data_IF_238899095499
#
_entry.id   IF_238899095499
#
_cell.length_a   1.000
_cell.length_b   1.000
_cell.length_c   1.000
_cell.angle_alpha   90.00
_cell.angle_beta   90.00
_cell.angle_gamma   90.00
#
_symmetry.space_group_name_H-M   'P 1'
#
loop_
_entity.id
_entity.type
_entity.pdbx_description
1 polymer ?
#
# COMPACT_ATOMS: atom_id res chain seq x y z
N UNK A 1 -18.23 -0.56 8.15
CA UNK A 1 -16.78 -0.62 7.62
C UNK A 1 -16.36 -1.65 7.72
N UNK A 2 -15.91 -1.70 9.27
CA UNK A 2 -14.72 -3.01 10.24
C UNK A 2 -15.98 -3.98 9.96
N UNK A 3 -16.95 -4.17 10.23
CA UNK A 3 -18.13 -5.07 10.30
C UNK A 3 -18.10 -5.43 9.28
N UNK A 4 -18.41 -4.79 8.07
CA UNK A 4 -18.59 -5.47 7.13
C UNK A 4 -17.62 -6.11 6.10
N UNK A 5 -16.04 -5.44 6.52
CA UNK A 5 -14.67 -6.03 5.94
C UNK A 5 -14.72 -7.23 6.44
N UNK A 6 -15.09 -7.38 7.93
CA UNK A 6 -14.81 -8.84 8.33
C UNK A 6 -15.38 -9.86 7.66
N UNK A 7 -17.34 -9.74 7.26
CA UNK A 7 -18.08 -10.27 6.75
C UNK A 7 -17.88 -10.84 5.58
N UNK A 8 -17.72 -9.74 4.43
CA UNK A 8 -17.38 -9.59 3.43
C UNK A 8 -15.74 -10.90 3.10
N UNK A 9 -15.05 -10.83 3.92
CA UNK A 9 -13.70 -11.87 4.07
C UNK A 9 -14.40 -13.18 4.43
N UNK A 10 -15.39 -13.86 5.40
CA UNK A 10 -16.11 -14.69 5.81
C UNK A 10 -16.23 -15.18 4.48
N UNK A 11 -17.00 -14.22 3.50
CA UNK A 11 -17.49 -14.76 2.01
C UNK A 11 -16.34 -15.53 1.42
N UNK A 12 -15.60 -14.93 1.63
CA UNK A 12 -14.29 -15.59 0.29
C UNK A 12 -13.05 -15.15 0.85
N UNK A 13 -12.69 -15.90 2.02
CA UNK A 13 -11.16 -15.73 2.93
C UNK A 13 -10.20 -15.80 1.82
N UNK A 14 -9.88 -16.69 0.91
CA UNK A 14 -8.94 -16.82 0.20
C UNK A 14 -8.70 -15.84 -0.79
N UNK A 15 -9.79 -15.68 -1.71
CA UNK A 15 -9.00 -14.43 -2.90
C UNK A 15 -10.14 -13.31 -2.53
N UNK A 16 -10.58 -13.09 -1.71
CA UNK A 16 -11.59 -11.54 -1.28
C UNK A 16 -12.90 -11.69 -2.24
N UNK A 17 -13.95 -10.63 -2.22
CA UNK A 17 -14.79 -10.33 -3.43
C UNK A 17 -14.20 -9.41 -4.37
N UNK A 18 -13.19 -9.11 -4.17
CA UNK A 18 -12.75 -7.87 -5.63
C UNK A 18 -13.19 -6.49 -4.98
N UNK A 19 -12.37 -5.90 -5.60
CA UNK A 19 -12.11 -4.40 -5.77
C UNK A 19 -13.80 -3.80 -6.46
N UNK A 20 -14.44 -3.89 -7.13
CA UNK A 20 -15.05 -3.44 -7.86
C UNK A 20 -16.37 -3.47 -7.32
N UNK A 21 -16.80 -4.37 -6.63
CA UNK A 21 -17.82 -4.73 -5.92
C UNK A 21 -18.01 -4.36 -4.37
N UNK A 22 -17.29 -3.71 -3.98
CA UNK A 22 -17.65 -3.53 -2.29
C UNK A 22 -18.85 -2.59 -2.47
N UNK A 23 -19.09 -1.67 -3.13
CA UNK A 23 -20.47 -0.69 -3.10
C UNK A 23 -21.40 -1.69 -3.44
N UNK A 24 -21.44 -2.38 -3.59
CA UNK A 24 -22.31 -3.36 -4.08
C UNK A 24 -22.72 -4.68 -2.90
N UNK A 25 -21.83 -5.18 -2.76
CA UNK A 25 -21.63 -5.83 -1.28
C UNK A 25 -22.02 -5.07 0.01
N UNK A 26 -21.70 -4.15 0.03
CA UNK A 26 -21.82 -3.62 1.16
C UNK A 26 -23.39 -3.22 1.04
N UNK A 27 -24.24 -2.60 -0.30
CA UNK A 27 -25.54 -2.59 -0.35
C UNK A 27 -26.69 -3.27 -0.02
N UNK A 28 -26.11 -4.80 -0.68
CA UNK A 28 -26.57 -6.13 -0.14
C UNK A 28 -26.91 -6.18 1.03
N UNK A 29 -25.61 -5.73 1.76
CA UNK A 29 -25.40 -6.26 3.34
C UNK A 29 -26.50 -5.88 4.02
N UNK A 30 -26.77 -4.39 3.49
CA UNK A 30 -27.81 -3.54 4.25
C UNK A 30 -29.24 -4.13 3.60
N UNK A 31 -29.07 -4.23 2.53
CA UNK A 31 -30.78 -5.20 2.44
C UNK A 31 -31.16 -6.02 2.92
N UNK A 32 -30.31 -7.21 3.41
CA UNK A 32 -30.43 -8.62 3.79
C UNK A 32 -30.48 -8.04 5.46
N UNK A 33 -30.57 -7.03 6.31
CA UNK A 33 -30.19 -6.47 6.89
C UNK A 33 -29.76 -6.79 8.36
N UNK A 34 -28.38 -7.29 7.74
CA UNK A 34 -27.24 -7.66 8.73
C UNK A 34 -26.32 -6.32 8.97
N UNK A 35 -26.73 -5.21 8.15
CA UNK A 35 -25.63 -3.68 8.76
C UNK A 35 -26.96 -3.05 8.56
N UNK A 36 -27.01 -1.82 9.14
CA UNK A 36 -28.25 -0.38 9.07
C UNK A 36 -27.36 0.51 9.37
N UNK A 37 -28.45 1.29 8.02
CA UNK A 37 -27.74 3.08 8.23
C UNK A 37 -26.63 2.95 7.20
N UNK A 38 -26.42 2.25 6.36
CA UNK A 38 -24.92 2.55 5.54
C UNK A 38 -25.21 3.97 4.61
N UNK A 39 -25.92 4.17 3.91
CA UNK A 39 -26.39 5.08 3.33
C UNK A 39 -26.24 6.31 3.79
N UNK A 40 -27.10 6.49 5.37
CA UNK A 40 -26.96 7.54 6.09
C UNK A 40 -25.69 8.31 6.65
N UNK A 41 -24.68 7.25 6.68
CA UNK A 41 -23.21 7.61 7.39
C UNK A 41 -22.65 7.99 6.37
N UNK A 42 -22.83 8.39 5.27
CA UNK A 42 -22.24 9.48 3.91
C UNK A 42 -20.55 8.75 3.55
N UNK A 43 -20.11 7.78 4.07
CA UNK A 43 -18.71 7.74 3.68
C UNK A 43 -17.79 6.19 3.61
N UNK A 44 -19.01 5.84 3.02
CA UNK A 44 -18.40 4.28 2.88
C UNK A 44 -18.03 3.58 1.51
N UNK A 45 -16.68 4.61 0.84
CA UNK A 45 -16.45 3.80 -0.46
C UNK A 45 -15.07 3.05 0.00
N UNK A 46 -14.88 3.26 1.31
CA UNK A 46 -13.14 2.21 1.38
C UNK A 46 -13.37 1.89 3.00
N UNK A 47 -12.98 0.87 3.51
CA UNK A 47 -13.06 0.89 5.13
C UNK A 47 -11.78 1.50 5.26
N UNK A 48 -11.96 2.32 6.72
CA UNK A 48 -10.82 3.34 6.82
C UNK A 48 -9.39 2.85 7.40
N UNK A 49 -9.12 1.80 7.01
CA UNK A 49 -8.41 0.41 7.17
C UNK A 49 -7.98 -0.48 6.02
N UNK A 50 -6.65 0.15 5.17
CA UNK A 50 -5.74 -0.47 4.21
C UNK A 50 -5.90 -1.72 4.34
N UNK A 51 -5.50 -1.95 5.83
CA UNK A 51 -5.20 -3.82 5.58
C UNK A 51 -6.80 -4.89 5.80
N UNK A 52 -7.73 -4.25 6.61
CA UNK A 52 -9.13 -4.47 6.44
C UNK A 52 -9.77 -4.63 5.10
N UNK A 53 -9.55 -3.09 4.05
CA UNK A 53 -10.08 -3.30 2.83
C UNK A 53 -9.07 -4.31 2.20
N UNK A 54 -8.08 -4.92 2.34
CA UNK A 54 -7.04 -5.36 1.30
C UNK A 54 -7.66 -7.16 1.89
N UNK A 55 -7.98 -6.99 2.88
CA UNK A 55 -8.12 -8.93 3.15
C UNK A 55 -9.52 -8.86 3.08
N UNK A 56 -10.78 -8.13 2.77
CA UNK A 56 -11.89 -8.35 2.54
C UNK A 56 -12.14 -8.35 1.03
N UNK A 57 -11.45 -7.60 0.17
CA UNK A 57 -11.14 -7.12 -1.13
C UNK A 57 -10.58 -8.40 -2.26
N UNK A 58 -9.27 -8.60 -1.62
CA UNK A 58 -8.48 -9.73 -1.84
C UNK A 58 -7.70 -10.59 -0.82
N UNK A 59 -8.63 -11.04 -0.16
CA UNK A 59 -8.61 -12.31 1.14
C UNK A 59 -6.83 -12.54 1.82
N UNK A 60 -6.92 -13.37 2.37
CA UNK A 60 -5.75 -14.01 2.82
C UNK A 60 -4.45 -13.82 1.69
N UNK A 61 -4.25 -14.20 0.09
CA UNK A 61 -3.80 -14.41 -0.33
C UNK A 61 -2.89 -12.58 -0.82
N UNK A 62 -4.15 -11.75 -1.30
CA UNK A 62 -3.23 -10.13 -1.13
C UNK A 62 -2.80 -9.85 0.11
N UNK A 63 -3.32 -10.31 1.06
CA UNK A 63 -2.34 -9.50 2.53
C UNK A 63 -1.42 -9.50 3.09
N UNK A 64 -1.31 -11.46 2.40
CA UNK A 64 -0.17 -12.18 2.26
C UNK A 64 1.09 -11.28 1.06
N UNK A 65 0.87 -10.68 0.41
CA UNK A 65 1.12 -9.91 -1.23
C UNK A 65 1.60 -8.73 -0.66
N UNK A 66 0.62 -8.12 0.26
CA UNK A 66 1.26 -6.69 0.86
C UNK A 66 2.01 -6.68 1.67
N UNK A 67 1.92 -7.76 3.13
CA UNK A 67 3.04 -7.91 3.78
C UNK A 67 4.60 -8.27 3.21
N UNK A 68 4.24 -9.07 2.05
CA UNK A 68 5.43 -9.13 1.51
C UNK A 68 6.25 -8.36 0.69
N UNK A 69 5.19 -7.40 0.06
CA UNK A 69 6.04 -6.04 -0.57
C UNK A 69 6.44 -5.26 0.69
N UNK A 70 5.87 -5.30 1.78
CA UNK A 70 6.54 -4.05 2.82
C UNK A 70 7.67 -4.36 3.09
N UNK A 71 8.40 -6.35 3.24
CA UNK A 71 8.86 -6.81 3.75
C UNK A 71 9.92 -6.42 2.20
N UNK A 72 9.93 -6.69 1.85
CA UNK A 72 10.93 -6.77 0.44
C UNK A 72 11.31 -4.92 0.48
N UNK A 73 10.57 -4.01 0.55
CA UNK A 73 11.06 -2.60 0.48
C UNK A 73 11.94 -2.44 2.14
N UNK A 74 11.43 -2.44 3.32
CA UNK A 74 12.21 -3.05 4.52
C UNK A 74 13.69 -3.48 3.98
N UNK A 75 14.11 -4.94 3.50
CA UNK A 75 15.01 -5.23 2.87
C UNK A 75 15.91 -4.78 2.21
N UNK A 76 15.35 -3.95 1.07
CA UNK A 76 16.07 -3.09 0.13
C UNK A 76 16.33 -1.78 0.87
N UNK A 77 15.58 -1.29 1.95
CA UNK A 77 16.16 -0.08 2.25
C UNK A 77 17.05 -0.32 3.28
N UNK A 78 17.25 -1.58 4.46
CA UNK A 78 18.44 -2.07 4.78
C UNK A 78 19.84 -2.19 4.10
N UNK A 79 19.41 -3.17 2.99
CA UNK A 79 20.49 -3.10 1.83
C UNK A 79 21.12 -2.01 1.43
N UNK A 80 20.55 -1.10 1.27
CA UNK A 80 21.30 0.20 0.39
C UNK A 80 21.85 0.70 1.75
N UNK A 81 21.28 1.06 3.05
CA UNK A 81 22.29 1.40 4.05
C UNK A 81 23.35 0.65 4.78
N UNK A 82 23.46 -0.56 4.74
CA UNK A 82 24.31 -1.26 4.76
C UNK A 82 25.29 -1.07 3.59
N UNK A 83 25.67 -0.86 2.46
CA UNK A 83 26.08 -0.44 1.13
C UNK A 83 26.68 0.96 1.28
N UNK A 84 26.84 1.56 1.73
CA UNK A 84 27.09 2.92 2.13
C UNK A 84 26.09 3.68 1.53
N UNK A 85 24.70 3.61 0.96
CA UNK A 85 23.69 4.83 0.41
C UNK A 85 22.70 4.92 1.33
N UNK A 86 23.28 5.17 2.86
CA UNK A 86 22.45 5.80 4.30
C UNK A 86 21.39 6.33 4.20
N UNK A 87 21.64 7.64 3.23
CA UNK A 87 20.33 8.35 3.08
C UNK A 87 19.34 7.72 2.51
N UNK A 88 19.43 7.65 0.91
CA UNK A 88 18.76 6.16 -0.02
C UNK A 88 17.80 5.54 1.03
N UNK A 89 18.50 4.39 1.27
CA UNK A 89 18.19 3.47 2.52
C UNK A 89 17.07 4.44 3.21
N UNK A 90 17.51 5.35 4.65
CA UNK A 90 16.89 6.00 5.43
C UNK A 90 15.36 6.83 4.59
N UNK A 91 15.54 7.24 3.71
CA UNK A 91 13.96 7.35 2.95
C UNK A 91 13.09 6.32 2.22
N UNK A 92 13.78 5.23 1.50
CA UNK A 92 13.17 4.37 1.80
C UNK A 92 12.27 3.99 2.50
N UNK A 93 12.96 3.44 4.05
CA UNK A 93 12.62 3.19 4.55
C UNK A 93 11.65 4.00 5.70
N UNK A 94 11.79 4.91 5.49
CA UNK A 94 10.82 6.53 6.24
C UNK A 94 9.32 6.59 5.33
N UNK A 95 9.41 6.53 3.86
CA UNK A 95 8.21 6.65 3.11
C UNK A 95 7.53 5.40 3.47
N UNK A 96 8.34 3.74 3.44
CA UNK A 96 7.68 2.89 3.95
C UNK A 96 6.98 2.60 5.51
N UNK A 97 7.30 3.18 5.93
CA UNK A 97 6.92 3.20 7.66
C UNK A 97 5.68 4.04 7.73
N UNK A 98 5.95 5.19 7.14
CA UNK A 98 4.82 5.97 6.84
C UNK A 98 3.24 5.72 6.40
N UNK A 99 3.70 5.30 5.25
CA UNK A 99 2.36 4.66 4.29
C UNK A 99 1.69 3.24 5.64
N UNK A 100 2.95 2.45 5.83
CA UNK A 100 2.07 1.32 6.82
C UNK A 100 1.69 1.62 7.79
N UNK A 101 1.71 3.19 8.64
CA UNK A 101 1.39 3.66 9.62
C UNK A 101 -0.11 4.58 9.35
N UNK A 102 0.29 5.22 8.36
CA UNK A 102 -1.45 5.82 7.57
C UNK A 102 -2.22 4.70 7.27
N UNK A 103 -1.66 3.46 6.62
CA UNK A 103 -2.65 2.43 6.03
C UNK A 103 -3.32 2.02 7.19
N UNK A 104 -3.31 2.18 8.64
CA UNK A 104 -3.73 1.75 9.37
C UNK A 104 -5.31 2.39 9.85
N UNK A 105 -5.11 4.09 9.30
CA UNK A 105 -6.30 5.32 9.58
C UNK A 105 -7.27 5.06 8.57
N UNK A 106 -6.54 4.86 7.00
CA UNK A 106 -6.81 5.27 6.19
C UNK A 106 -6.54 4.23 4.53
N UNK A 107 -7.35 3.64 3.51
CA UNK A 107 -6.77 3.13 2.68
C UNK A 107 -6.17 3.50 1.41
N UNK A 108 -5.68 4.24 2.33
CA UNK A 108 -4.36 5.18 1.26
C UNK A 108 -3.68 4.68 -0.14
N UNK A 109 -3.35 3.44 0.25
CA UNK A 109 -2.88 2.50 -1.21
C UNK A 109 -3.83 2.85 -2.35
N UNK A 110 -5.07 2.84 -2.45
CA UNK A 110 -5.83 2.77 -3.83
C UNK A 110 -6.06 4.21 -4.32
N UNK A 111 -5.18 5.28 -3.27
CA UNK A 111 -5.37 6.52 -3.99
C UNK A 111 -3.86 6.42 -5.41
N UNK A 112 -4.22 6.65 -5.84
CA UNK A 112 -2.74 6.88 -7.09
C UNK A 112 -2.20 7.99 -7.29
N UNK A 113 -2.73 9.23 -6.52
CA UNK A 113 -1.57 10.30 -6.06
C UNK A 113 -0.32 9.70 -4.96
N UNK A 114 -0.85 8.72 -4.07
CA UNK A 114 0.35 7.77 -3.27
C UNK A 114 0.92 7.38 -4.04
N UNK A 115 0.69 5.87 -4.61
CA UNK A 115 1.41 5.12 -5.40
C UNK A 115 2.41 5.80 -6.57
N UNK A 116 1.73 7.01 -7.17
CA UNK A 116 2.80 8.17 -8.09
C UNK A 116 4.21 8.92 -7.29
N UNK A 117 3.76 8.92 -6.23
CA UNK A 117 4.96 9.71 -5.42
C UNK A 117 5.83 9.06 -5.12
N UNK A 118 4.89 7.66 -4.42
CA UNK A 118 5.84 6.38 -3.99
C UNK A 118 6.79 6.06 -5.13
N UNK A 119 6.74 5.86 -6.24
CA UNK A 119 7.06 5.12 -7.16
C UNK A 119 8.18 6.34 -8.03
N UNK A 120 8.22 7.38 -8.18
CA UNK A 120 8.65 8.72 -8.57
C UNK A 120 10.07 8.44 -7.14
N UNK A 121 9.61 8.73 -5.72
CA UNK A 121 10.87 8.41 -5.11
C UNK A 121 11.75 7.43 -5.30
N UNK A 122 11.30 6.37 -5.63
CA UNK A 122 12.28 5.20 -5.75
C UNK A 122 13.21 5.30 -6.94
N UNK A 123 12.35 6.19 -7.80
CA UNK A 123 12.82 6.18 -9.42
C UNK A 123 13.54 6.88 -9.17
N UNK A 124 13.73 8.44 -8.18
CA UNK A 124 14.75 9.17 -8.66
C UNK A 124 16.38 8.20 -6.82
N UNK A 125 15.78 7.32 -6.71
CA UNK A 125 16.87 6.92 -5.95
C UNK A 125 17.33 6.32 -7.09
N UNK A 126 16.39 5.41 -7.87
CA UNK A 126 17.46 4.52 -8.86
C UNK A 126 17.95 4.95 -9.95
N UNK A 127 17.52 6.38 -10.34
CA UNK A 127 18.43 7.55 -11.57
C UNK A 127 19.23 8.15 -10.68
N UNK A 128 19.43 8.64 -10.10
CA UNK A 128 20.72 8.68 -9.43
C UNK A 128 21.94 7.60 -9.09
N UNK A 129 21.30 6.97 -9.27
CA UNK A 129 22.37 5.27 -9.11
C UNK A 129 23.10 5.53 -10.78
N UNK A 130 22.35 5.82 -11.34
CA UNK A 130 22.62 5.59 -13.12
C UNK A 130 23.47 7.13 -13.47
N UNK A 131 23.26 7.93 -13.07
CA UNK A 131 24.70 8.78 -13.33
C UNK A 131 25.57 9.03 -12.38
N UNK A 132 25.79 8.66 -11.36
CA UNK A 132 26.61 8.57 -10.69
C UNK A 132 27.54 7.50 -10.70
N UNK A 133 27.17 6.59 -11.80
CA UNK A 133 27.75 5.36 -12.31
C UNK A 133 28.43 5.75 -13.80
N UNK A 134 27.51 6.67 -14.33
CA UNK A 134 27.87 7.11 -15.74
C UNK A 134 29.31 7.79 -15.31
N UNK A 135 28.63 9.17 -14.79
CA UNK A 135 29.88 9.82 -14.26
C UNK A 135 31.19 9.49 -13.71
N UNK A 136 31.53 8.13 -12.83
CA UNK A 136 32.83 7.59 -12.46
C UNK A 136 33.33 6.61 -13.58
N UNK A 137 32.71 6.59 -14.89
CA UNK A 137 33.43 5.81 -15.81
C UNK A 137 33.80 6.88 -16.85
N UNK A 138 33.01 8.20 -16.74
CA UNK A 138 33.51 8.82 -18.14
C UNK A 138 34.80 9.62 -17.46
N UNK A 139 34.96 9.51 -15.96
CA UNK A 139 36.59 10.14 -15.62
C UNK A 139 36.39 11.92 -15.51
N UNK A 140 35.43 12.73 -15.73
CA UNK A 140 34.97 13.88 -15.31
C UNK A 140 35.34 14.49 -13.82
N UNK A 141 35.66 13.94 -13.13
CA UNK A 141 35.83 14.83 -11.50
C UNK A 141 36.04 16.26 -11.88
N UNK A 142 35.30 16.66 -10.67
CA UNK A 142 35.21 18.15 -10.62
C UNK A 142 36.52 18.57 -10.74
N UNK A 143 36.41 19.72 -11.90
CA UNK A 143 37.79 20.43 -11.49
C UNK A 143 37.37 21.64 -10.47
#
# INVERSE_FOLDING_TARGET
AWKSALHMFEESPLVGTGTGDWLEDVEELERQGWVKNIKQRGQFFQAHNLYLHWLATQGIIGILALIGLFAALVDWAVRLMRGGRRLGGYLILYCTVLIMVWGITEANLLSSKIVAAFTLAIGLVTGLRDEAVAESMTGTGPT
#
